data_IF_880845108096
#
_entry.id   IF_880845108096
#
_cell.length_a   1.000
_cell.length_b   1.000
_cell.length_c   1.000
_cell.angle_alpha   90.00
_cell.angle_beta   90.00
_cell.angle_gamma   90.00
#
_symmetry.space_group_name_H-M   'P 1'
#
loop_
_entity.id
_entity.type
_entity.pdbx_description
1 polymer ?
#
# COMPACT_ATOMS: atom_id res chain seq x y z
N UNK A 1 -32.74 22.87 -31.30
CA UNK A 1 -31.50 21.82 -31.87
C UNK A 1 -30.66 21.33 -31.15
N UNK A 2 -30.99 19.86 -30.83
CA UNK A 2 -30.44 18.69 -29.99
C UNK A 2 -28.52 18.98 -30.51
N UNK A 3 -27.58 19.14 -29.07
CA UNK A 3 -26.36 18.82 -29.30
C UNK A 3 -26.59 17.16 -29.28
N UNK A 4 -26.30 16.86 -30.44
CA UNK A 4 -25.51 15.40 -30.27
C UNK A 4 -24.70 15.32 -29.60
N UNK A 5 -24.05 14.58 -28.73
CA UNK A 5 -22.43 13.87 -28.28
C UNK A 5 -21.84 13.94 -29.56
N UNK A 6 -20.38 14.71 -29.46
CA UNK A 6 -19.78 14.30 -30.52
C UNK A 6 -19.21 13.04 -30.41
N UNK A 7 -19.36 11.93 -31.28
CA UNK A 7 -18.65 10.87 -31.80
C UNK A 7 -17.37 10.81 -30.49
N UNK A 8 -17.15 9.71 -29.84
CA UNK A 8 -16.08 9.49 -29.10
C UNK A 8 -14.98 8.72 -30.48
N UNK A 9 -13.80 9.43 -30.47
CA UNK A 9 -12.65 9.90 -31.26
C UNK A 9 -12.04 8.17 -30.96
N UNK A 10 -12.16 7.44 -32.08
CA UNK A 10 -11.66 5.99 -32.74
C UNK A 10 -10.36 6.12 -32.77
N UNK A 11 -9.91 5.21 -31.99
CA UNK A 11 -8.17 5.01 -32.64
C UNK A 11 -7.87 3.31 -33.36
N UNK A 12 -7.42 3.43 -34.31
CA UNK A 12 -6.90 2.27 -35.02
C UNK A 12 -6.05 1.35 -34.97
N UNK A 13 -6.30 0.37 -34.44
CA UNK A 13 -4.64 -0.39 -34.10
C UNK A 13 -5.10 -1.89 -34.75
N UNK A 14 -4.65 -1.88 -35.87
CA UNK A 14 -4.46 -3.16 -36.56
C UNK A 14 -5.81 -2.93 -37.54
N UNK A 15 -6.82 -4.52 -37.70
CA UNK A 15 -8.00 -4.27 -38.35
C UNK A 15 -8.75 -3.82 -37.17
N UNK A 16 -8.48 -3.72 -36.09
CA UNK A 16 -9.25 -3.33 -34.90
C UNK A 16 -9.68 -1.89 -34.30
N UNK A 17 -10.10 -1.22 -33.52
CA UNK A 17 -10.03 0.18 -33.37
C UNK A 17 -10.30 0.34 -31.32
N UNK A 18 -10.30 1.34 -31.18
CA UNK A 18 -10.77 1.68 -29.56
C UNK A 18 -11.21 2.98 -29.34
N UNK A 19 -11.66 3.55 -28.54
CA UNK A 19 -12.56 4.49 -28.52
C UNK A 19 -12.13 5.93 -27.50
N UNK A 20 -11.91 6.52 -27.37
CA UNK A 20 -11.01 7.38 -26.85
C UNK A 20 -11.74 8.12 -25.07
N UNK A 21 -13.03 7.84 -25.56
CA UNK A 21 -14.08 8.23 -24.65
C UNK A 21 -15.48 7.22 -24.41
N UNK A 22 -15.99 6.88 -23.66
CA UNK A 22 -17.27 6.20 -23.01
C UNK A 22 -18.41 6.43 -24.52
N UNK A 23 -19.03 4.93 -25.39
CA UNK A 23 -19.80 5.47 -25.98
C UNK A 23 -20.96 6.13 -25.99
N UNK A 24 -21.83 6.97 -26.20
CA UNK A 24 -22.98 7.20 -26.18
C UNK A 24 -24.27 6.26 -25.81
N UNK A 25 -24.39 6.59 -24.34
CA UNK A 25 -25.40 5.62 -23.20
C UNK A 25 -24.82 4.82 -22.28
N UNK A 26 -23.01 5.06 -22.23
CA UNK A 26 -22.38 4.31 -21.47
C UNK A 26 -22.28 4.76 -20.07
N UNK A 27 -22.22 4.21 -19.14
CA UNK A 27 -21.86 5.11 -18.15
C UNK A 27 -20.27 5.23 -18.29
N UNK A 28 -19.99 6.36 -17.55
CA UNK A 28 -19.11 7.66 -17.72
C UNK A 28 -17.69 7.11 -16.53
N UNK A 29 -16.62 6.25 -17.51
CA UNK A 29 -15.77 5.35 -16.73
C UNK A 29 -15.60 4.96 -15.06
N UNK A 30 -14.67 5.29 -14.58
CA UNK A 30 -14.48 3.64 -13.40
C UNK A 30 -14.78 4.05 -12.05
N UNK A 31 -15.65 3.76 -11.29
CA UNK A 31 -16.04 3.64 -9.92
C UNK A 31 -17.97 3.73 -10.21
N UNK A 32 -18.68 3.64 -10.79
CA UNK A 32 -20.24 3.57 -11.70
C UNK A 32 -20.60 1.84 -11.63
N UNK A 33 -20.54 1.58 -10.75
CA UNK A 33 -21.61 0.22 -10.40
C UNK A 33 -23.53 1.06 -10.16
N UNK A 34 -24.11 0.78 -11.06
CA UNK A 34 -25.50 1.52 -10.14
C UNK A 34 -25.72 2.97 -10.55
N UNK A 35 -25.08 3.54 -9.95
CA UNK A 35 -24.85 4.84 -10.04
C UNK A 35 -25.84 4.98 -8.42
N UNK A 36 -25.78 4.61 -7.69
CA UNK A 36 -26.65 4.89 -6.28
C UNK A 36 -25.58 5.28 -5.52
N UNK A 37 -24.54 5.16 -5.31
CA UNK A 37 -23.23 5.09 -4.53
C UNK A 37 -22.23 6.04 -4.42
N UNK A 38 -21.93 6.73 -5.29
CA UNK A 38 -20.77 7.56 -6.40
C UNK A 38 -21.43 8.52 -6.50
N UNK A 39 -21.30 9.40 -5.93
CA UNK A 39 -21.88 10.78 -6.39
C UNK A 39 -20.69 11.36 -7.07
N UNK A 40 -19.50 11.43 -7.05
CA UNK A 40 -18.73 11.35 -8.00
C UNK A 40 -17.72 9.99 -8.43
N UNK A 41 -17.69 10.42 -10.22
CA UNK A 41 -17.10 9.24 -10.73
C UNK A 41 -15.49 9.28 -9.97
N UNK A 42 -14.71 8.15 -9.69
CA UNK A 42 -13.15 8.27 -9.79
C UNK A 42 -12.61 8.74 -10.96
N UNK A 43 -13.03 9.92 -11.44
CA UNK A 43 -12.54 10.41 -12.93
C UNK A 43 -11.12 11.02 -12.67
N UNK A 44 -10.53 12.07 -11.33
CA UNK A 44 -9.60 12.24 -11.06
C UNK A 44 -8.87 11.84 -10.19
N UNK A 45 -7.43 11.70 -10.57
CA UNK A 45 -6.63 10.86 -9.58
C UNK A 45 -5.83 12.31 -8.60
N UNK A 46 -5.55 11.91 -7.66
CA UNK A 46 -5.46 12.15 -6.20
C UNK A 46 -4.05 12.44 -6.53
N UNK A 47 -3.40 12.87 -7.40
CA UNK A 47 -2.58 13.31 -7.77
C UNK A 47 -1.65 14.78 -7.03
N UNK A 48 -0.59 15.23 -6.61
CA UNK A 48 0.01 16.39 -6.71
C UNK A 48 0.18 17.36 -8.24
N UNK A 49 0.12 18.87 -8.26
CA UNK A 49 0.13 19.58 -9.58
C UNK A 49 1.45 18.87 -9.91
N UNK A 50 2.71 18.62 -9.79
CA UNK A 50 4.31 18.01 -10.60
C UNK A 50 4.20 16.97 -10.30
N UNK A 51 2.79 15.81 -10.34
CA UNK A 51 3.17 14.40 -10.85
C UNK A 51 3.02 14.54 -12.42
N UNK A 52 4.36 13.36 -12.10
CA UNK A 52 4.04 13.49 -14.12
C UNK A 52 4.30 11.89 -14.24
N UNK A 53 3.71 10.71 -13.14
CA UNK A 53 3.99 9.16 -13.93
C UNK A 53 2.69 9.26 -14.41
N UNK A 54 1.98 8.11 -14.70
CA UNK A 54 0.67 7.89 -15.02
C UNK A 54 -0.10 7.74 -13.92
N UNK A 55 -0.73 7.80 -13.48
CA UNK A 55 -2.12 7.38 -12.42
C UNK A 55 -2.02 5.90 -12.53
N UNK A 56 -1.23 4.76 -11.73
CA UNK A 56 -1.79 3.42 -11.50
C UNK A 56 -3.19 2.80 -10.77
N UNK A 57 -3.53 1.66 -10.99
CA UNK A 57 -4.75 1.56 -10.27
C UNK A 57 -4.11 -0.01 -9.92
N UNK A 58 -4.93 -1.02 -9.11
CA UNK A 58 -4.51 -1.91 -8.58
C UNK A 58 -3.32 -2.57 -7.56
N UNK A 59 -2.88 -1.40 -7.22
CA UNK A 59 -2.05 -1.09 -6.43
C UNK A 59 -2.69 -1.39 -4.83
N UNK A 60 -1.54 -1.92 -3.79
CA UNK A 60 -1.69 -1.67 -2.20
C UNK A 60 -2.00 -0.54 -1.87
N UNK A 61 -2.15 0.61 -2.29
CA UNK A 61 -1.92 2.34 -2.23
C UNK A 61 -2.96 2.62 -2.43
N UNK A 62 -3.82 2.30 -4.10
CA UNK A 62 -4.83 2.81 -5.48
C UNK A 62 -5.68 3.73 -4.36
N UNK A 63 -5.74 3.44 -2.92
CA UNK A 63 -6.95 4.08 -2.31
C UNK A 63 -5.99 5.56 -2.17
N UNK A 64 -5.28 5.80 -2.21
CA UNK A 64 -4.31 7.53 -2.01
C UNK A 64 -4.70 8.27 -3.21
N UNK A 65 -4.69 7.41 -4.72
CA UNK A 65 -4.75 8.33 -5.87
C UNK A 65 -6.19 7.94 -5.64
N UNK A 66 -7.34 6.78 -5.85
CA UNK A 66 -8.96 6.80 -6.70
C UNK A 66 -9.44 6.74 -5.10
N UNK A 67 -9.93 7.51 -4.40
CA UNK A 67 -10.95 7.55 -3.41
C UNK A 67 -12.04 8.25 -4.06
N UNK A 68 -13.35 7.00 -3.82
CA UNK A 68 -14.38 7.41 -4.43
C UNK A 68 -15.09 8.70 -4.19
N UNK A 69 -14.47 9.99 -3.18
CA UNK A 69 -14.91 11.40 -3.11
C UNK A 69 -16.16 11.08 -1.98
N UNK A 70 -16.15 9.76 -1.20
CA UNK A 70 -17.02 9.69 0.04
C UNK A 70 -16.55 10.59 1.27
N UNK A 71 -15.49 10.70 1.33
CA UNK A 71 -14.83 11.56 1.75
C UNK A 71 -13.46 12.89 1.79
N UNK A 72 -13.16 13.87 2.38
CA UNK A 72 -12.37 14.94 2.10
C UNK A 72 -10.42 14.42 2.07
N UNK A 73 -10.29 13.23 2.93
CA UNK A 73 -9.56 12.67 2.45
C UNK A 73 -9.32 11.12 2.86
N UNK A 74 -8.54 9.98 2.23
CA UNK A 74 -9.13 8.66 2.26
C UNK A 74 -9.18 7.96 3.61
N UNK A 75 -10.14 7.49 4.33
CA UNK A 75 -9.98 7.08 5.41
C UNK A 75 -10.27 5.69 6.16
N UNK A 76 -9.87 4.79 4.46
CA UNK A 76 -9.42 3.63 4.34
C UNK A 76 -8.11 3.20 5.27
N UNK A 77 -7.72 2.15 6.03
CA UNK A 77 -6.68 1.57 6.21
C UNK A 77 -5.68 1.27 5.02
N UNK A 78 -4.65 1.89 4.61
CA UNK A 78 -3.29 1.37 3.58
C UNK A 78 -2.38 0.36 4.28
N UNK A 79 -2.07 -0.72 4.04
CA UNK A 79 -1.44 -1.89 4.79
C UNK A 79 -0.40 -2.06 4.28
N UNK A 80 1.09 -1.77 5.21
CA UNK A 80 2.32 -1.23 4.77
C UNK A 80 3.01 -2.29 5.71
N UNK A 81 3.51 -3.73 5.52
CA UNK A 81 3.90 -4.19 6.46
C UNK A 81 5.35 -3.64 6.83
N UNK A 82 5.42 -3.81 7.95
CA UNK A 82 4.62 -4.37 9.24
C UNK A 82 3.75 -3.57 9.98
N UNK A 83 3.02 -2.59 9.26
CA UNK A 83 1.87 -1.44 9.73
C UNK A 83 1.29 -0.95 8.77
N UNK A 84 -0.04 -0.79 9.21
CA UNK A 84 -0.94 0.01 8.98
C UNK A 84 -0.62 1.22 8.94
N UNK A 85 -1.37 2.40 7.62
CA UNK A 85 -1.61 3.95 8.03
C UNK A 85 -3.01 4.56 7.14
N UNK A 86 -3.31 5.72 7.87
CA UNK A 86 -4.38 6.33 7.45
C UNK A 86 -4.19 7.81 7.54
N UNK A 87 -4.91 8.54 6.89
CA UNK A 87 -5.39 10.09 7.06
C UNK A 87 -5.74 10.24 8.13
N UNK A 88 -5.83 11.31 8.96
CA UNK A 88 -6.46 11.81 10.03
C UNK A 88 -7.11 13.78 10.07
N UNK A 89 -7.88 14.00 9.83
CA UNK A 89 -8.30 15.31 9.90
C UNK A 89 -7.00 16.72 10.65
N UNK A 90 -7.20 16.08 11.29
CA UNK A 90 -6.53 17.45 12.82
C UNK A 90 -5.34 16.58 12.95
N UNK A 91 -4.75 15.68 12.45
CA UNK A 91 -3.54 14.78 13.20
C UNK A 91 -2.44 14.16 12.57
N UNK A 92 -3.21 13.96 11.18
CA UNK A 92 -1.61 13.67 10.13
C UNK A 92 -2.00 12.17 10.25
N UNK A 93 -0.60 11.80 10.19
CA UNK A 93 -0.62 10.16 9.69
C UNK A 93 -0.91 8.76 10.65
N UNK A 94 -1.85 8.49 10.79
CA UNK A 94 -2.58 7.62 12.41
C UNK A 94 -1.47 6.22 11.33
N UNK A 95 -0.82 5.64 12.44
CA UNK A 95 0.28 4.72 11.97
C UNK A 95 -0.16 3.46 13.16
N UNK A 96 0.02 2.32 12.82
CA UNK A 96 -0.44 1.46 13.22
C UNK A 96 0.38 0.29 13.11
N UNK A 97 0.80 -0.46 14.42
CA UNK A 97 1.56 -1.93 14.22
C UNK A 97 0.81 -3.13 13.90
N UNK A 98 0.66 -3.52 12.36
CA UNK A 98 -0.10 -4.73 12.50
C UNK A 98 0.36 -6.14 13.06
N UNK A 99 -1.01 -6.60 14.23
CA UNK A 99 -0.55 -7.64 14.68
C UNK A 99 -1.82 -8.76 14.77
N UNK A 100 -1.38 -9.52 15.12
CA UNK A 100 -2.59 -11.49 15.03
C UNK A 100 -3.37 -11.62 15.80
N UNK A 101 -3.30 -10.30 17.36
CA UNK A 101 -4.14 -10.49 18.36
C UNK A 101 -5.62 -10.00 18.12
N UNK A 102 -5.38 -9.20 16.72
CA UNK A 102 -6.32 -8.08 16.03
C UNK A 102 -7.12 -9.24 15.01
N UNK A 103 -6.38 -10.13 14.77
CA UNK A 103 -7.56 -10.93 14.00
C UNK A 103 -8.51 -11.77 14.76
N UNK A 104 -9.73 -11.25 14.14
CA UNK A 104 -10.94 -12.07 14.77
C UNK A 104 -11.42 -13.19 13.91
N UNK A 105 -11.89 -14.18 14.49
CA UNK A 105 -12.87 -14.72 13.65
C UNK A 105 -14.23 -14.62 13.32
N UNK A 106 -14.24 -13.85 12.51
CA UNK A 106 -15.82 -13.14 12.69
C UNK A 106 -16.90 -14.19 12.23
N UNK A 107 -16.36 -15.03 11.09
CA UNK A 107 -17.77 -16.19 10.48
C UNK A 107 -16.59 -17.26 10.10
N UNK A 108 -17.37 -19.11 9.99
CA UNK A 108 -16.65 -19.93 9.64
C UNK A 108 -15.71 -19.85 8.56
N UNK A 109 -15.48 -19.57 8.04
CA UNK A 109 -14.14 -19.16 7.05
C UNK A 109 -13.62 -17.58 6.58
N UNK A 110 -14.08 -16.80 7.36
CA UNK A 110 -13.09 -15.32 7.55
C UNK A 110 -12.66 -14.67 8.36
N UNK A 111 -11.09 -14.14 8.35
CA UNK A 111 -10.73 -13.79 9.50
C UNK A 111 -10.67 -12.34 8.91
N UNK A 112 -11.30 -11.37 10.06
CA UNK A 112 -11.39 -9.69 10.09
C UNK A 112 -9.89 -9.24 11.11
N UNK A 113 -9.28 -8.74 10.32
CA UNK A 113 -8.31 -7.49 11.34
C UNK A 113 -9.58 -6.23 11.81
N UNK A 114 -9.96 -6.28 12.52
CA UNK A 114 -10.29 -5.19 13.35
C UNK A 114 -9.28 -3.95 13.33
N UNK A 115 -9.81 -2.58 12.81
CA UNK A 115 -9.08 -1.57 13.33
C UNK A 115 -9.27 -1.46 14.35
N UNK A 116 -8.31 -1.61 15.74
CA UNK A 116 -8.23 -1.45 16.52
C UNK A 116 -7.40 0.03 17.36
N UNK A 117 -7.99 1.12 17.09
CA UNK A 117 -7.22 2.09 16.77
C UNK A 117 -6.39 2.49 18.19
N UNK A 118 -6.74 2.36 19.14
CA UNK A 118 -6.45 2.00 20.11
C UNK A 118 -4.58 1.93 20.41
N UNK A 119 -4.12 1.55 19.56
CA UNK A 119 -2.71 1.05 19.81
C UNK A 119 -1.52 1.78 18.18
N UNK A 120 -2.63 2.85 17.98
CA UNK A 120 -2.04 4.32 16.55
C UNK A 120 -1.27 4.96 17.76
N UNK A 121 -0.07 5.14 16.69
CA UNK A 121 0.74 6.81 16.90
C UNK A 121 0.17 7.67 15.88
N UNK A 122 0.45 8.50 15.89
CA UNK A 122 -0.02 9.62 14.56
C UNK A 122 0.86 10.64 14.47
N UNK A 123 1.15 11.25 13.50
CA UNK A 123 2.27 12.08 12.89
C UNK A 123 1.51 13.24 12.61
N UNK A 124 1.46 14.54 13.00
CA UNK A 124 0.97 15.73 13.06
C UNK A 124 1.98 16.63 13.07
N UNK A 125 1.59 18.24 13.15
CA UNK A 125 1.87 19.30 12.92
C UNK A 125 1.63 20.14 14.25
N UNK A 126 2.01 20.72 14.84
CA UNK A 126 1.11 21.66 16.48
C UNK A 126 0.36 22.48 15.94
N UNK A 127 -0.55 23.11 17.00
CA UNK A 127 -1.72 23.40 16.73
C UNK A 127 -2.87 22.85 15.84
N UNK A 128 -2.53 21.92 15.88
CA UNK A 128 -3.37 20.94 14.91
C UNK A 128 -4.08 21.18 13.84
N UNK A 129 -3.26 21.57 12.91
CA UNK A 129 -3.55 21.63 11.46
C UNK A 129 -4.14 21.20 10.50
N UNK A 130 -5.23 21.64 10.06
CA UNK A 130 -6.22 21.02 9.36
C UNK A 130 -6.11 20.47 7.85
N UNK A 131 -5.77 19.34 7.70
CA UNK A 131 -6.03 18.85 6.56
C UNK A 131 -6.57 19.44 5.07
N UNK A 132 -6.47 19.84 4.01
CA UNK A 132 -7.25 20.03 3.19
C UNK A 132 -7.33 18.73 2.29
N UNK A 133 -6.31 18.14 1.58
CA UNK A 133 -5.96 16.73 0.88
C UNK A 133 -5.36 16.33 0.91
N UNK A 134 -5.31 14.77 1.16
CA UNK A 134 -4.37 13.81 1.34
C UNK A 134 -4.01 13.50 -0.54
N UNK A 135 -2.72 13.70 -1.74
CA UNK A 135 -1.92 13.69 -2.91
C UNK A 135 -0.89 12.70 -2.56
N UNK A 136 -0.83 11.91 -4.31
CA UNK A 136 0.07 11.01 -4.38
C UNK A 136 1.05 11.92 -5.16
N UNK A 137 2.41 11.96 -4.30
CA UNK A 137 3.30 13.03 -4.46
C UNK A 137 4.57 12.20 -5.95
N UNK A 138 4.55 10.73 -5.47
CA UNK A 138 5.23 9.46 -6.07
C UNK A 138 5.00 8.41 -6.09
N UNK A 139 5.75 7.48 -7.11
CA UNK A 139 5.57 6.16 -6.56
C UNK A 139 6.66 5.09 -7.54
N UNK A 140 6.94 3.86 -6.81
CA UNK A 140 7.84 2.90 -7.74
C UNK A 140 7.00 1.63 -7.34
N UNK A 141 7.99 0.77 -7.87
CA UNK A 141 7.37 -0.53 -7.75
C UNK A 141 6.49 -1.15 -6.93
N UNK A 142 7.48 -0.70 -5.83
CA UNK A 142 6.47 -0.88 -4.62
C UNK A 142 7.07 0.07 -3.00
N UNK A 143 7.61 1.10 -3.27
CA UNK A 143 7.06 2.17 -2.63
C UNK A 143 5.86 3.66 -2.94
N UNK A 144 5.00 4.42 -2.11
CA UNK A 144 4.35 5.03 -2.51
C UNK A 144 4.82 6.67 -1.22
N UNK A 145 5.13 7.42 -1.71
CA UNK A 145 5.09 8.95 -1.53
C UNK A 145 4.17 9.57 -1.39
N UNK A 146 3.58 9.95 -0.33
CA UNK A 146 1.81 10.61 -0.02
C UNK A 146 1.95 11.91 0.77
N UNK A 147 1.20 13.23 0.35
CA UNK A 147 1.18 14.36 0.83
C UNK A 147 -0.24 15.25 1.48
N UNK A 148 0.38 14.99 2.73
CA UNK A 148 -1.06 16.37 3.68
C UNK A 148 -0.86 17.26 3.02
N UNK A 149 -2.06 18.21 2.31
CA UNK A 149 -1.79 19.57 2.08
C UNK A 149 -2.97 20.38 2.91
N UNK A 150 -2.25 21.55 3.58
CA UNK A 150 -3.02 22.54 3.92
C UNK A 150 -2.80 23.73 3.18
N UNK A 151 -3.95 24.37 3.33
CA UNK A 151 -4.11 25.44 1.85
C UNK A 151 -3.35 26.62 2.78
N UNK A 152 -3.03 26.90 3.53
CA UNK A 152 -2.29 28.55 4.17
C UNK A 152 -1.09 28.15 4.02
N UNK A 153 -0.29 27.38 4.36
CA UNK A 153 1.45 27.09 3.88
C UNK A 153 1.84 25.33 4.38
N UNK A 154 1.08 25.05 4.98
CA UNK A 154 1.98 23.60 5.45
C UNK A 154 1.49 22.16 5.02
N UNK A 155 2.80 21.08 4.50
CA UNK A 155 2.47 20.02 4.41
C UNK A 155 2.98 19.20 4.95
N UNK A 156 2.75 18.02 4.77
CA UNK A 156 3.47 16.68 5.37
C UNK A 156 3.62 15.91 4.35
N UNK A 157 4.25 15.02 4.25
CA UNK A 157 4.60 14.00 3.41
C UNK A 157 5.17 12.39 4.06
N UNK A 158 5.07 11.51 3.82
CA UNK A 158 4.65 10.52 3.98
C UNK A 158 5.40 9.42 3.09
N UNK A 159 6.93 8.88 3.08
CA UNK A 159 7.10 7.78 2.32
C UNK A 159 7.38 6.61 3.08
N UNK A 160 6.52 5.75 2.05
CA UNK A 160 5.82 4.63 2.29
C UNK A 160 6.56 3.52 1.61
N UNK A 161 7.08 1.90 2.27
CA UNK A 161 7.70 0.98 1.44
C UNK A 161 7.41 -0.05 2.25
N UNK A 162 6.65 -0.96 1.15
CA UNK A 162 6.21 -2.34 1.45
C UNK A 162 7.41 -2.85 2.46
N UNK A 163 6.90 -3.75 3.31
CA UNK A 163 8.04 -4.30 4.01
C UNK A 163 8.90 -3.58 4.85
N UNK A 164 9.00 -2.40 4.70
CA UNK A 164 10.14 -1.26 5.34
C UNK A 164 9.41 -1.14 6.73
N UNK A 165 10.22 -1.29 7.81
CA UNK A 165 9.51 -1.21 9.26
C UNK A 165 9.86 0.39 9.16
N UNK A 166 10.01 1.10 8.78
CA UNK A 166 9.67 2.95 9.28
C UNK A 166 8.73 3.58 8.18
N UNK A 167 8.21 4.77 8.63
CA UNK A 167 7.61 5.72 8.18
C UNK A 167 8.36 6.85 8.06
N UNK A 168 9.07 7.05 6.62
CA UNK A 168 9.92 8.66 6.62
C UNK A 168 9.16 9.86 6.40
N UNK A 169 8.96 10.91 7.19
CA UNK A 169 8.58 11.97 7.42
C UNK A 169 9.05 13.26 7.26
N UNK A 170 8.65 13.95 6.38
CA UNK A 170 9.26 15.34 5.84
C UNK A 170 7.74 16.46 6.07
N UNK A 171 8.46 17.59 6.36
CA UNK A 171 7.31 18.80 6.47
C UNK A 171 7.98 19.67 6.28
N UNK A 172 6.91 20.79 5.40
CA UNK A 172 7.17 22.27 5.33
C UNK A 172 6.32 23.36 6.09
N UNK A 173 6.06 24.27 6.25
CA UNK A 173 5.44 25.12 7.59
C UNK A 173 6.18 25.56 8.88
N UNK A 174 5.82 26.21 9.11
CA UNK A 174 6.39 27.42 10.24
C UNK A 174 5.86 26.39 11.80
N UNK A 175 5.06 25.37 12.03
CA UNK A 175 4.56 24.04 12.82
C UNK A 175 5.31 23.28 13.15
N UNK A 176 6.00 22.73 14.20
CA UNK A 176 6.34 21.46 15.22
C UNK A 176 5.97 20.64 14.80
N UNK A 177 6.95 19.72 14.56
CA UNK A 177 6.39 18.12 14.28
C UNK A 177 5.80 18.05 15.92
N UNK A 178 4.78 16.84 15.65
CA UNK A 178 4.40 15.91 17.11
C UNK A 178 4.04 14.63 16.29
N UNK A 179 3.96 14.22 17.33
CA UNK A 179 3.54 12.54 17.41
C UNK A 179 2.64 12.65 18.75
N UNK A 180 1.41 12.12 18.26
CA UNK A 180 0.11 11.98 19.55
C UNK A 180 -0.14 10.95 19.67
N UNK A 181 -0.42 10.27 21.01
CA UNK A 181 -0.79 8.92 20.90
C UNK A 181 -2.78 9.17 22.04
N UNK A 182 -3.86 8.10 21.65
CA UNK A 182 -5.23 8.56 22.59
C UNK A 182 -5.14 8.17 23.70
N UNK A 183 -3.37 7.32 23.99
CA UNK A 183 -3.33 6.56 25.45
C UNK A 183 -2.29 6.98 25.45
N UNK A 184 -1.85 6.85 27.14
CA UNK A 184 -0.70 7.20 27.80
C UNK A 184 0.35 5.84 27.43
N UNK A 185 1.39 6.29 26.85
CA UNK A 185 2.25 5.69 26.46
C UNK A 185 3.35 5.20 27.58
N UNK A 186 3.69 3.87 27.96
CA UNK A 186 4.77 3.58 28.19
C UNK A 186 6.27 4.05 28.04
N UNK A 187 6.82 4.74 28.11
CA UNK A 187 8.36 5.16 27.84
C UNK A 187 9.22 4.21 28.50
N UNK A 188 9.19 3.38 26.92
CA UNK A 188 10.41 2.38 27.67
C UNK A 188 11.87 2.89 27.72
N UNK A 189 12.25 3.51 26.66
CA UNK A 189 13.36 3.87 26.06
C UNK A 189 13.87 5.23 25.76
N UNK A 190 14.70 5.59 26.34
CA UNK A 190 15.32 7.18 25.54
C UNK A 190 16.70 6.95 25.12
N UNK A 191 17.08 7.57 24.21
CA UNK A 191 18.58 7.66 23.55
C UNK A 191 19.00 8.96 22.80
N UNK A 192 19.92 9.82 23.99
CA UNK A 192 20.02 10.99 24.25
C UNK A 192 19.09 12.06 24.40
N UNK A 193 18.70 13.13 23.67
CA UNK A 193 16.92 14.16 23.66
C UNK A 193 16.31 13.94 22.67
N UNK A 194 16.52 12.98 21.71
CA UNK A 194 15.59 12.90 20.43
C UNK A 194 15.13 12.04 19.93
N UNK A 195 15.56 10.54 20.40
CA UNK A 195 14.96 9.37 20.60
C UNK A 195 14.13 8.49 21.45
N UNK A 196 13.19 8.01 21.58
CA UNK A 196 12.14 7.81 22.23
C UNK A 196 11.54 6.58 21.67
N UNK A 197 11.56 5.50 22.50
CA UNK A 197 10.99 3.97 22.41
C UNK A 197 9.96 3.97 23.63
N UNK A 198 8.61 4.10 22.82
CA UNK A 198 7.34 3.73 23.20
C UNK A 198 6.34 2.31 22.93
N UNK A 199 5.28 2.40 24.29
CA UNK A 199 4.49 1.41 23.91
C UNK A 199 2.76 1.65 24.20
N UNK A 200 2.47 1.66 23.06
CA UNK A 200 1.04 2.18 23.23
C UNK A 200 -0.02 0.96 23.43
N UNK A 201 -0.91 0.57 24.27
CA UNK A 201 -1.74 -0.79 23.85
C UNK A 201 -0.83 -1.82 23.61
N UNK A 202 0.13 -2.07 24.17
CA UNK A 202 0.72 -3.61 23.57
C UNK A 202 1.74 -3.27 22.24
N UNK A 203 1.65 -2.37 21.97
CA UNK A 203 2.38 -1.98 20.82
C UNK A 203 3.48 -0.96 20.71
N UNK A 204 4.56 -1.42 20.28
CA UNK A 204 5.99 -0.77 20.38
C UNK A 204 6.26 -0.01 19.28
N UNK A 205 6.93 1.12 19.77
CA UNK A 205 7.26 2.11 18.55
C UNK A 205 8.52 2.77 18.80
N UNK A 206 9.28 3.05 17.92
CA UNK A 206 10.18 3.80 17.91
C UNK A 206 10.11 5.61 17.36
N UNK A 207 10.11 6.72 17.53
CA UNK A 207 10.06 7.73 17.45
C UNK A 207 11.50 8.26 16.90
N UNK A 208 11.86 8.99 16.11
CA UNK A 208 13.40 9.03 15.76
C UNK A 208 12.62 10.74 15.26
N UNK A 209 13.65 11.67 16.26
CA UNK A 209 13.75 12.98 15.75
C UNK A 209 15.60 13.01 15.17
N UNK A 210 15.65 13.82 14.33
CA UNK A 210 17.14 14.95 14.11
C UNK A 210 17.93 14.89 14.89
N UNK A 211 19.35 14.87 14.96
CA UNK A 211 20.31 14.35 16.14
C UNK A 211 20.53 15.93 16.47
N UNK A 212 20.37 16.27 17.55
CA UNK A 212 20.58 17.65 18.48
C UNK A 212 18.72 18.23 18.81
N UNK A 213 17.89 17.26 18.17
CA UNK A 213 16.72 17.69 18.41
C UNK A 213 16.37 17.44 19.89
N UNK A 214 15.10 18.18 20.41
CA UNK A 214 14.38 18.10 21.69
C UNK A 214 13.18 17.83 21.60
N UNK A 215 12.56 16.81 22.94
CA UNK A 215 11.09 17.29 22.69
C UNK A 215 10.48 17.11 24.05
N UNK A 216 9.31 17.61 23.91
CA UNK A 216 8.13 17.70 25.06
C UNK A 216 6.98 16.91 25.12
N UNK A 217 6.52 16.51 26.46
CA UNK A 217 5.77 15.46 26.23
C UNK A 217 4.45 16.04 26.81
N UNK A 218 3.22 16.39 26.23
CA UNK A 218 2.10 17.33 26.57
C UNK A 218 1.11 16.47 26.84
N UNK A 219 0.30 16.52 27.94
CA UNK A 219 -1.33 16.29 27.66
C UNK A 219 -2.14 17.29 27.78
N UNK A 220 -2.47 17.34 26.95
CA UNK A 220 -4.22 17.81 26.24
C UNK A 220 -4.64 17.58 27.17
N UNK A 221 -5.60 18.59 27.75
CA UNK A 221 -6.70 17.88 28.07
C UNK A 221 -8.14 17.87 27.63
N UNK A 222 -9.30 16.74 28.15
CA UNK A 222 -10.43 16.92 27.68
C UNK A 222 -10.94 18.05 27.02
N UNK A 223 -11.16 17.70 25.65
CA UNK A 223 -12.27 19.25 25.34
C UNK A 223 -13.45 18.68 24.09
N UNK A 224 -14.71 19.62 24.70
CA UNK A 224 -15.44 19.64 23.53
C UNK A 224 -15.51 19.64 22.15
N UNK A 225 -15.77 18.47 21.11
CA UNK A 225 -15.55 18.80 20.22
C UNK A 225 -17.21 18.17 19.35
N UNK A 226 -17.96 19.44 18.65
CA UNK A 226 -19.04 19.05 18.22
C UNK A 226 -20.24 18.58 19.23
N UNK A 227 -19.99 18.82 20.57
CA UNK A 227 -20.99 18.16 21.53
C UNK A 227 -20.36 16.92 22.24
N UNK A 228 -19.47 16.34 21.81
CA UNK A 228 -18.88 15.16 22.49
C UNK A 228 -17.79 15.74 22.96
N UNK A 229 -17.45 14.71 24.15
CA UNK A 229 -15.95 14.73 24.67
C UNK A 229 -15.12 14.08 24.41
N UNK A 230 -13.84 14.66 23.82
CA UNK A 230 -12.91 14.03 23.44
C UNK A 230 -11.99 13.93 24.51
N UNK A 231 -11.63 12.50 24.50
CA UNK A 231 -10.52 12.26 26.01
C UNK A 231 -9.28 12.75 25.75
N UNK A 232 -8.60 12.94 26.91
CA UNK A 232 -6.99 13.67 26.73
C UNK A 232 -6.18 13.06 26.32
N UNK A 233 -5.48 14.14 24.87
CA UNK A 233 -4.50 13.36 23.99
C UNK A 233 -3.02 13.52 24.61
N UNK A 234 -2.10 12.78 24.11
CA UNK A 234 -0.52 12.64 24.57
C UNK A 234 0.33 13.22 23.10
N UNK A 235 1.16 13.55 23.36
CA UNK A 235 1.99 14.17 22.56
C UNK A 235 3.54 14.35 22.51
N UNK A 236 4.32 13.95 21.59
CA UNK A 236 5.51 14.65 22.16
C UNK A 236 6.19 15.50 20.88
N UNK A 237 5.98 17.00 21.30
CA UNK A 237 6.49 18.38 20.27
C UNK A 237 8.05 18.09 19.96
N UNK A 238 8.43 18.24 19.04
CA UNK A 238 10.00 18.53 18.59
C UNK A 238 10.70 19.33 18.02
N UNK A 239 11.20 20.16 17.70
CA UNK A 239 12.08 21.31 17.03
C UNK A 239 12.39 21.24 15.91
N UNK A 240 13.02 19.63 16.14
CA UNK A 240 13.72 19.45 14.88
C UNK A 240 14.70 19.33 14.69
N UNK A 241 15.77 20.21 15.64
CA UNK A 241 16.67 20.85 15.49
C UNK A 241 16.96 21.91 14.34
N UNK A 242 15.93 22.64 14.36
CA UNK A 242 15.77 23.04 12.90
C UNK A 242 15.60 22.52 11.37
N UNK A 243 15.81 21.19 11.48
CA UNK A 243 15.39 20.36 10.45
C UNK A 243 13.97 20.20 9.83
N UNK A 244 13.54 19.34 8.61
CA UNK A 244 11.99 19.23 8.21
C UNK A 244 12.01 17.99 8.30
N UNK A 245 12.35 16.56 9.05
CA UNK A 245 12.56 15.19 8.72
C UNK A 245 12.06 14.81 10.31
N UNK A 246 11.51 13.59 10.71
CA UNK A 246 11.08 12.86 11.36
C UNK A 246 11.45 11.43 10.77
N UNK A 247 11.45 10.33 11.60
CA UNK A 247 10.90 8.94 11.18
C UNK A 247 10.39 8.37 12.41
N UNK A 248 8.76 7.68 12.23
CA UNK A 248 8.47 6.32 12.86
C UNK A 248 8.93 5.12 12.57
N UNK A 249 8.77 4.37 13.26
CA UNK A 249 9.05 2.56 13.69
C UNK A 249 8.01 1.75 14.73
N UNK A 250 7.08 1.10 13.86
CA UNK A 250 6.67 -0.33 14.82
C UNK A 250 7.84 -1.00 15.15
N UNK A 251 8.34 -1.37 16.51
CA UNK A 251 9.37 -2.08 17.04
C UNK A 251 9.24 -3.46 16.95
N UNK A 252 10.05 -4.33 16.99
CA UNK A 252 9.49 -5.66 17.05
C UNK A 252 8.98 -5.98 18.67
N UNK A 253 9.99 -6.16 19.49
CA UNK A 253 9.56 -5.97 21.27
C UNK A 253 10.27 -3.92 21.68
N UNK A 254 10.38 -3.50 22.97
CA UNK A 254 10.39 -3.03 23.53
C UNK A 254 11.73 -2.41 23.97
N UNK A 255 13.39 -3.46 23.90
CA UNK A 255 14.14 -3.39 24.37
C UNK A 255 15.12 -2.53 23.98
N UNK A 256 15.76 -1.91 24.83
CA UNK A 256 16.83 -0.42 24.21
C UNK A 256 17.87 -1.13 22.83
N UNK A 257 18.21 -2.41 23.14
CA UNK A 257 18.97 -2.87 22.42
C UNK A 257 18.16 -2.78 20.64
N UNK A 258 16.99 -3.09 20.97
CA UNK A 258 16.10 -2.99 19.46
C UNK A 258 16.06 -1.00 19.09
N UNK A 259 15.82 -0.55 20.52
CA UNK A 259 15.48 0.89 20.22
C UNK A 259 17.39 1.53 19.59
N UNK A 260 18.19 1.00 19.69
CA UNK A 260 19.22 1.49 19.23
C UNK A 260 19.62 1.20 17.68
N UNK A 261 19.34 -0.58 17.66
CA UNK A 261 19.66 -0.89 16.09
C UNK A 261 18.75 -0.23 15.45
N UNK A 262 17.29 0.34 15.25
CA UNK A 262 16.21 1.05 14.66
C UNK A 262 16.46 2.29 14.30
N UNK A 263 17.22 2.80 15.88
CA UNK A 263 17.72 4.01 15.61
C UNK A 263 18.85 4.65 14.71
N UNK A 264 19.85 3.58 14.69
CA UNK A 264 21.19 3.76 13.37
C UNK A 264 20.88 3.85 11.91
N UNK A 265 18.98 2.95 11.95
CA UNK A 265 19.08 3.24 10.23
C UNK A 265 17.99 3.80 10.11
N UNK A 266 17.21 4.76 11.09
CA UNK A 266 16.30 5.35 11.32
C UNK A 266 16.34 6.72 9.68
N UNK A 267 17.63 7.02 9.69
CA UNK A 267 17.28 8.32 8.77
C UNK A 267 17.39 7.64 7.53
N UNK A 268 17.58 6.64 7.23
CA UNK A 268 18.44 6.44 6.02
C UNK A 268 17.07 6.02 4.84
N UNK A 269 16.37 6.92 4.35
CA UNK A 269 15.38 7.28 4.03
C UNK A 269 15.48 6.79 2.08
N UNK A 270 14.40 5.56 2.06
CA UNK A 270 13.92 5.23 0.98
C UNK A 270 13.71 6.34 -0.18
N UNK A 271 13.99 6.50 -1.32
CA UNK A 271 13.19 7.55 -2.59
C UNK A 271 13.06 6.89 -3.52
N UNK A 272 13.64 5.64 -3.50
CA UNK A 272 13.02 4.91 -4.89
C UNK A 272 13.11 3.19 -4.63
N UNK A 273 12.41 2.43 -5.51
CA UNK A 273 11.92 1.31 -5.31
C UNK A 273 11.97 0.47 -7.07
N UNK A 274 12.89 -0.46 -7.38
CA UNK A 274 12.83 -1.18 -8.59
C UNK A 274 12.92 -2.47 -8.48
N UNK A 275 12.14 -3.19 -9.59
CA UNK A 275 12.02 -4.68 -9.39
C UNK A 275 12.46 -4.49 -10.99
N UNK A 276 13.34 -5.48 -11.19
CA UNK A 276 13.86 -5.86 -12.71
C UNK A 276 13.80 -7.82 -12.53
N UNK A 277 13.63 -8.42 -13.31
CA UNK A 277 13.71 -10.12 -13.39
C UNK A 277 14.15 -10.32 -14.77
N UNK A 278 14.63 -11.85 -14.40
CA UNK A 278 15.33 -12.38 -16.02
C UNK A 278 14.54 -13.69 -16.05
N UNK A 279 13.94 -14.26 -16.72
CA UNK A 279 13.72 -15.41 -16.96
C UNK A 279 15.37 -16.05 -17.80
N UNK A 280 15.58 -17.57 -17.57
CA UNK A 280 16.43 -18.39 -17.83
C UNK A 280 15.72 -19.45 -18.48
N UNK A 281 15.39 -19.82 -19.87
CA UNK A 281 15.11 -20.57 -20.30
C UNK A 281 15.74 -22.00 -20.07
N UNK A 282 17.24 -21.92 -20.34
CA UNK A 282 18.12 -23.21 -20.05
C UNK A 282 17.61 -23.67 -18.99
N UNK A 283 17.53 -22.97 -18.04
CA UNK A 283 17.33 -23.45 -16.20
C UNK A 283 15.96 -23.51 -15.74
N UNK A 284 15.34 -23.28 -16.57
CA UNK A 284 13.48 -22.62 -16.03
C UNK A 284 13.64 -21.77 -15.28
N UNK A 285 14.39 -20.97 -14.69
CA UNK A 285 14.56 -20.03 -13.64
C UNK A 285 14.10 -18.52 -13.69
N UNK A 286 13.43 -18.24 -12.68
CA UNK A 286 12.96 -16.83 -12.91
C UNK A 286 13.59 -16.13 -11.30
N UNK A 287 14.91 -14.90 -12.02
CA UNK A 287 15.63 -14.52 -11.39
C UNK A 287 14.86 -12.36 -10.76
N UNK A 288 14.65 -12.37 -9.59
CA UNK A 288 13.68 -10.90 -9.87
C UNK A 288 14.80 -10.55 -8.51
N UNK A 289 15.05 -9.28 -8.93
CA UNK A 289 16.00 -8.40 -7.83
C UNK A 289 14.84 -7.40 -7.49
N UNK A 290 14.82 -6.89 -6.19
CA UNK A 290 14.47 -5.47 -5.50
C UNK A 290 15.44 -4.79 -5.36
N UNK A 291 15.49 -3.22 -5.77
CA UNK A 291 16.63 -2.38 -5.13
C UNK A 291 15.89 -1.64 -4.40
N UNK A 292 16.29 -0.86 -3.68
CA UNK A 292 16.25 0.15 -2.79
C UNK A 292 16.92 1.45 -3.22
N UNK A 293 16.52 2.36 -3.93
CA UNK A 293 17.21 3.93 -3.74
C UNK A 293 17.62 4.46 -2.43
N UNK A 294 18.45 5.07 -2.28
CA UNK A 294 18.21 5.33 -0.32
C UNK A 294 19.05 6.91 -0.31
N UNK A 295 18.61 7.74 0.02
CA UNK A 295 19.17 9.22 0.94
C UNK A 295 19.48 9.17 2.05
N UNK A 296 20.73 8.76 2.96
CA UNK A 296 21.19 9.16 4.06
C UNK A 296 20.96 10.82 4.57
N UNK A 297 20.12 11.18 5.51
CA UNK A 297 19.43 12.18 5.58
C UNK A 297 20.70 12.35 7.01
N UNK A 298 21.06 11.25 8.11
CA UNK A 298 22.44 11.64 9.15
C UNK A 298 22.74 10.19 9.73
N UNK A 299 23.70 10.59 10.18
CA UNK A 299 24.21 9.03 10.52
C UNK A 299 25.17 8.74 9.91
N UNK A 300 26.09 7.28 10.11
CA UNK A 300 27.05 6.88 9.01
C UNK A 300 26.56 5.45 8.46
N UNK A 301 25.37 5.00 9.09
CA UNK A 301 24.75 4.06 7.94
C UNK A 301 24.24 3.97 6.36
N UNK A 302 24.41 3.40 5.62
CA UNK A 302 23.95 3.42 4.48
C UNK A 302 23.16 2.36 3.98
N UNK A 303 22.53 1.31 4.69
CA UNK A 303 21.38 0.52 4.63
C UNK A 303 20.08 0.56 4.91
N UNK A 304 19.34 0.45 4.40
CA UNK A 304 17.99 0.66 4.79
C UNK A 304 17.49 -1.12 5.46
N UNK A 305 16.54 -0.88 6.48
CA UNK A 305 15.97 -2.11 7.13
C UNK A 305 14.85 -2.45 6.32
N UNK A 306 15.24 -3.51 5.75
CA UNK A 306 14.03 -3.55 4.76
C UNK A 306 13.45 -5.64 5.32
N UNK A 307 12.10 -5.53 5.36
CA UNK A 307 11.32 -6.65 5.77
C UNK A 307 11.37 -7.74 4.36
N UNK A 308 11.39 -9.07 4.59
CA UNK A 308 11.14 -9.96 3.43
C UNK A 308 9.77 -10.81 3.71
N UNK A 309 8.96 -10.98 2.78
CA UNK A 309 7.74 -11.77 3.44
C UNK A 309 8.36 -13.39 2.98
N UNK A 310 7.33 -13.89 3.97
CA UNK A 310 7.50 -15.72 3.47
C UNK A 310 7.62 -16.03 2.21
N UNK A 311 7.18 -15.65 0.75
CA UNK A 311 7.50 -15.71 -0.32
C UNK A 311 8.70 -15.35 -0.91
N UNK A 312 9.56 -14.25 -0.22
CA UNK A 312 11.29 -13.65 -0.66
C UNK A 312 12.02 -14.61 0.12
N UNK A 313 12.13 -14.47 1.98
CA UNK A 313 12.87 -15.17 2.55
C UNK A 313 13.10 -16.83 1.94
N UNK A 314 11.98 -17.15 1.71
CA UNK A 314 12.36 -18.79 1.47
C UNK A 314 12.99 -18.86 -0.19
N UNK A 315 12.84 -17.77 -0.70
CA UNK A 315 13.48 -17.90 -2.18
C UNK A 315 14.68 -17.07 -2.37
N UNK A 316 15.53 -16.54 -1.35
CA UNK A 316 16.36 -15.43 -1.49
C UNK A 316 17.43 -15.81 -0.27
N UNK A 317 18.74 -15.85 -0.44
CA UNK A 317 20.19 -16.37 0.36
C UNK A 317 20.84 -14.68 0.70
N UNK A 318 19.93 -13.73 0.83
CA UNK A 318 19.93 -12.60 2.08
C UNK A 318 20.55 -13.09 3.46
N UNK A 319 21.72 -12.75 3.77
CA UNK A 319 21.25 -12.38 5.32
C UNK A 319 20.56 -11.87 6.01
N UNK A 320 19.67 -12.63 6.97
CA UNK A 320 18.76 -11.61 8.11
C UNK A 320 19.56 -11.29 9.23
N UNK A 321 19.32 -10.21 9.68
CA UNK A 321 19.11 -9.40 10.78
C UNK A 321 18.86 -9.83 12.11
N UNK A 322 17.84 -10.94 12.55
CA UNK A 322 16.77 -11.81 13.26
C UNK A 322 15.87 -10.47 13.40
N UNK A 323 15.80 -9.39 13.43
CA UNK A 323 14.28 -8.73 13.56
C UNK A 323 13.48 -9.09 12.55
N UNK A 324 12.00 -9.51 13.61
CA UNK A 324 10.73 -9.90 12.66
C UNK A 324 9.15 -9.61 13.31
N UNK A 325 8.81 -9.97 12.36
CA UNK A 325 7.50 -9.30 12.64
C UNK A 325 6.28 -10.06 12.46
N UNK A 326 5.28 -10.13 12.77
CA UNK A 326 3.98 -11.04 13.08
C UNK A 326 3.22 -10.26 12.06
N UNK A 327 3.08 -10.36 10.88
CA UNK A 327 1.76 -10.13 10.04
C UNK A 327 1.01 -10.65 9.27
N UNK A 328 -0.36 -10.40 8.98
CA UNK A 328 -1.19 -10.81 8.11
C UNK A 328 0.02 -12.42 7.26
N UNK A 329 0.61 -12.30 6.51
CA UNK A 329 0.70 -13.02 5.81
C UNK A 329 2.12 -13.73 5.88
N UNK A 330 2.16 -14.00 7.28
CA UNK A 330 3.39 -14.75 7.93
C UNK A 330 4.49 -14.08 8.76
N UNK A 331 5.63 -14.66 9.07
CA UNK A 331 6.79 -13.65 9.40
C UNK A 331 7.36 -12.88 8.40
N UNK A 332 7.00 -11.52 8.66
CA UNK A 332 8.09 -10.49 8.29
C UNK A 332 9.67 -10.24 8.65
N UNK A 333 10.47 -11.07 8.09
CA UNK A 333 11.80 -10.95 8.41
C UNK A 333 12.57 -10.04 8.23
N UNK A 334 13.66 -9.40 8.81
CA UNK A 334 14.28 -7.80 8.42
C UNK A 334 15.92 -8.46 8.17
N UNK A 335 16.33 -7.34 7.23
CA UNK A 335 17.54 -8.01 6.67
C UNK A 335 18.06 -5.94 6.74
N UNK A 336 19.56 -6.19 6.47
CA UNK A 336 19.97 -4.63 6.03
C UNK A 336 20.51 -4.94 4.49
N UNK A 337 20.19 -4.01 3.64
CA UNK A 337 20.34 -4.07 1.88
C UNK A 337 19.48 -3.01 1.51
N UNK A 338 20.37 -2.72 0.73
CA UNK A 338 20.35 -1.78 -0.75
C UNK A 338 19.61 -2.30 -2.24
N UNK A 339 19.54 -4.28 -2.01
CA UNK A 339 19.37 -4.64 -2.85
C UNK A 339 19.10 -6.17 -2.44
N UNK A 340 18.19 -7.21 -3.29
CA UNK A 340 18.34 -8.53 -2.69
C UNK A 340 17.47 -9.27 -3.90
N UNK A 341 17.60 -10.77 -4.33
CA UNK A 341 17.48 -11.36 -5.32
C UNK A 341 16.54 -12.59 -4.85
N UNK A 342 15.07 -13.22 -5.26
CA UNK A 342 14.56 -13.94 -5.10
C UNK A 342 14.79 -15.35 -6.44
N UNK A 343 14.85 -16.33 -6.10
CA UNK A 343 14.68 -17.44 -7.53
C UNK A 343 13.83 -18.11 -7.47
N UNK A 344 12.99 -18.37 -8.45
CA UNK A 344 11.75 -18.95 -8.42
C UNK A 344 11.94 -20.34 -9.57
N UNK A 345 11.38 -21.51 -9.57
CA UNK A 345 11.51 -22.25 -10.73
C UNK A 345 10.14 -22.06 -11.17
N UNK A 346 10.16 -22.29 -12.89
CA UNK A 346 9.16 -21.95 -13.53
C UNK A 346 8.97 -23.69 -13.99
N UNK A 347 7.57 -23.85 -13.85
CA UNK A 347 7.22 -25.44 -14.46
C UNK A 347 6.54 -25.71 -15.90
N UNK A 348 6.62 -24.51 -16.57
CA UNK A 348 5.91 -24.20 -17.98
C UNK A 348 4.34 -24.17 -17.62
N UNK A 349 3.57 -23.85 -19.04
CA UNK A 349 1.80 -24.07 -19.19
C UNK A 349 1.83 -25.15 -20.67
N UNK A 350 1.23 -25.36 -20.71
CA UNK A 350 0.22 -26.44 -21.59
C UNK A 350 -0.44 -25.77 -21.97
N UNK A 351 -1.06 -25.41 -23.31
CA UNK A 351 -1.79 -24.55 -23.77
C UNK A 351 -2.92 -25.95 -23.94
N UNK A 352 -3.08 -27.02 -23.56
CA UNK A 352 -4.11 -28.00 -23.54
C UNK A 352 -3.43 -28.96 -23.02
N UNK A 353 -4.32 -29.95 -22.16
CA UNK A 353 -3.67 -30.66 -21.40
C UNK A 353 -3.70 -32.26 -22.91
N UNK A 354 -2.29 -32.96 -22.61
CA UNK A 354 -2.44 -34.03 -23.47
C UNK A 354 -3.32 -35.27 -23.32
N UNK A 355 -3.74 -35.44 -24.49
CA UNK A 355 -5.02 -36.57 -24.54
C UNK A 355 -4.42 -38.00 -24.64
N UNK A 356 -3.66 -38.30 -23.81
CA UNK A 356 -2.72 -39.42 -23.62
C UNK A 356 -4.20 -40.58 -23.28
N UNK A 357 -5.13 -40.38 -22.68
CA UNK A 357 -5.91 -41.15 -21.77
C UNK A 357 -7.07 -42.08 -23.21
N UNK A 358 -7.68 -42.95 -22.79
CA UNK A 358 -8.86 -43.40 -23.64
C UNK A 358 -9.87 -42.70 -23.34
N UNK A 359 -10.81 -42.01 -24.31
CA UNK A 359 -11.76 -41.07 -23.72
C UNK A 359 -13.16 -41.16 -24.49
N UNK A 360 -13.58 -42.47 -24.92
CA UNK A 360 -14.27 -43.39 -26.12
C UNK A 360 -15.90 -42.13 -25.86
N UNK A 361 -16.21 -41.26 -25.10
CA UNK A 361 -17.17 -40.11 -25.12
C UNK A 361 -17.26 -39.06 -25.58
N UNK A 362 -15.69 -38.43 -25.50
CA UNK A 362 -15.17 -37.28 -25.45
C UNK A 362 -15.98 -36.75 -27.14
N UNK A 363 -15.39 -37.00 -28.07
CA UNK A 363 -16.59 -36.79 -29.41
C UNK A 363 -17.63 -36.32 -28.83
N UNK A 364 -18.89 -37.30 -28.63
CA UNK A 364 -19.92 -36.79 -27.94
C UNK A 364 -20.12 -35.83 -27.27
N UNK A 365 -19.88 -35.45 -26.39
CA UNK A 365 -19.12 -34.55 -25.52
C UNK A 365 -19.06 -33.08 -26.05
N UNK A 366 -18.45 -32.86 -26.98
CA UNK A 366 -17.77 -31.88 -27.66
C UNK A 366 -19.32 -31.73 -28.82
N UNK A 367 -19.73 -32.86 -29.19
CA UNK A 367 -20.82 -32.68 -30.18
C UNK A 367 -21.95 -31.88 -29.40
N UNK A 368 -22.45 -32.50 -28.45
CA UNK A 368 -23.41 -32.09 -27.84
C UNK A 368 -23.40 -30.57 -27.17
N UNK A 369 -22.22 -30.13 -27.01
CA UNK A 369 -21.46 -28.60 -26.82
C UNK A 369 -21.69 -27.69 -28.36
N UNK A 370 -21.59 -28.41 -28.75
CA UNK A 370 -21.72 -27.39 -30.30
C UNK A 370 -22.84 -27.07 -31.08
N UNK A 371 -23.75 -28.08 -30.48
CA UNK A 371 -25.35 -28.31 -30.65
C UNK A 371 -26.10 -26.86 -30.38
N UNK A 372 -25.40 -26.05 -29.44
CA UNK A 372 -25.69 -24.36 -28.91
C UNK A 372 -25.88 -24.22 -30.07
N UNK A 373 -27.02 -23.47 -30.65
CA UNK A 373 -27.06 -22.29 -31.47
C UNK A 373 -26.64 -20.82 -31.23
N UNK A 374 -26.48 -20.60 -30.18
CA UNK A 374 -26.40 -19.51 -29.42
C UNK A 374 -25.02 -19.47 -28.63
N UNK A 375 -23.83 -19.75 -28.94
CA UNK A 375 -22.80 -20.03 -27.29
C UNK A 375 -22.61 -18.57 -26.89
N UNK A 376 -22.04 -17.68 -27.24
CA UNK A 376 -21.54 -16.48 -26.86
C UNK A 376 -23.25 -15.83 -26.45
N UNK A 377 -23.48 -15.07 -25.49
CA UNK A 377 -25.05 -14.78 -24.86
C UNK A 377 -24.56 -13.86 -24.53
N UNK A 378 -23.79 -13.48 -23.50
CA UNK A 378 -23.50 -12.03 -22.83
C UNK A 378 -22.24 -11.40 -23.53
N UNK A 379 -22.69 -10.15 -23.83
CA UNK A 379 -21.73 -8.88 -23.74
C UNK A 379 -21.01 -8.44 -22.89
N UNK A 380 -21.02 -8.79 -21.73
CA UNK A 380 -20.08 -8.36 -20.93
C UNK A 380 -18.53 -8.92 -20.76
N UNK A 381 -17.72 -8.68 -20.40
CA UNK A 381 -16.05 -8.55 -20.44
C UNK A 381 -16.10 -10.10 -19.66
N UNK A 382 -16.51 -10.24 -18.68
CA UNK A 382 -16.43 -11.41 -17.61
C UNK A 382 -16.92 -12.58 -18.49
N UNK A 383 -18.10 -12.55 -18.32
CA UNK A 383 -19.64 -13.57 -18.56
C UNK A 383 -19.13 -14.20 -20.11
N UNK A 384 -19.06 -13.52 -21.08
CA UNK A 384 -18.53 -13.27 -22.57
C UNK A 384 -17.56 -14.02 -22.96
N UNK A 385 -16.44 -13.52 -22.12
CA UNK A 385 -15.09 -14.15 -21.88
C UNK A 385 -14.91 -15.24 -21.28
N UNK A 386 -15.89 -15.45 -20.77
CA UNK A 386 -15.67 -17.05 -19.89
C UNK A 386 -16.17 -18.14 -21.08
N UNK A 387 -17.17 -17.39 -21.83
CA UNK A 387 -18.28 -18.51 -23.03
C UNK A 387 -17.15 -18.31 -23.85
N UNK A 388 -16.44 -17.44 -24.50
CA UNK A 388 -15.51 -17.40 -25.80
C UNK A 388 -14.18 -18.19 -25.56
N UNK A 389 -14.07 -18.46 -24.19
CA UNK A 389 -12.58 -19.36 -23.71
C UNK A 389 -13.01 -20.74 -23.71
N UNK A 390 -14.13 -21.14 -23.23
CA UNK A 390 -14.95 -22.35 -23.30
C UNK A 390 -14.75 -22.63 -24.80
N UNK A 391 -15.24 -22.09 -25.65
CA UNK A 391 -15.25 -22.31 -27.19
C UNK A 391 -13.66 -22.66 -27.58
N UNK A 392 -12.90 -21.60 -27.66
CA UNK A 392 -11.73 -21.74 -27.69
C UNK A 392 -11.35 -23.13 -26.76
N UNK A 393 -11.11 -23.74 -26.19
CA UNK A 393 -11.00 -25.09 -25.33
C UNK A 393 -11.48 -26.35 -26.43
N UNK A 394 -13.21 -25.71 -26.90
CA UNK A 394 -13.83 -26.99 -27.21
C UNK A 394 -13.61 -27.04 -29.01
N UNK A 395 -12.53 -26.29 -29.52
CA UNK A 395 -12.13 -26.06 -30.95
C UNK A 395 -10.83 -26.41 -30.95
N UNK A 396 -9.91 -26.43 -30.15
CA UNK A 396 -8.53 -27.59 -29.65
C UNK A 396 -9.19 -29.07 -29.54
N UNK A 397 -10.22 -29.15 -28.63
CA UNK A 397 -10.30 -30.81 -28.38
C UNK A 397 -11.02 -30.87 -29.66
N UNK A 398 -11.87 -30.36 -30.50
CA UNK A 398 -12.36 -30.87 -31.74
C UNK A 398 -11.30 -31.88 -33.03
N UNK A 399 -10.28 -30.61 -32.97
CA UNK A 399 -9.40 -30.87 -33.74
C UNK A 399 -8.80 -32.62 -33.25
N UNK A 400 -8.81 -32.50 -32.44
CA UNK A 400 -7.68 -33.75 -31.76
C UNK A 400 -9.09 -35.11 -31.85
N UNK A 401 -10.23 -35.01 -31.66
CA UNK A 401 -11.04 -36.18 -32.29
C UNK A 401 -11.26 -36.50 -33.33
N UNK A 402 -10.74 -35.12 -34.91
CA UNK A 402 -11.05 -35.03 -35.78
C UNK A 402 -12.92 -34.86 -35.81
#
# INVERSE_FOLDING_TARGET
MGLYPSLAQEVNVGLGSYNLSPLPGEPPSPGQWDGSWFNAPARSPRVTSDFTQQPTTHEWWSAFIWDPGLYRYPQFATWVYPYGIKSKNEYGFEIFKNRLDNVQNTFPQSFSHNDWPNQAINVGLSNRVLWDTLNVVSYGDYHCKIRLNNSTASKMEATLVQGVPYVFIEKSGPEAAEVWMPWDPIIDNTIGTNVIGITVQGSSYGIFFPAGSTYTYVVEPNRPVNGAVINPIRKFVSNLNGKNYLTVAPLPDNSLATLQQFAQHAFVFVRGTEMNWNFNEATAKLTTTFSYQTQVMEGSQTLPMIGLLPHHWKNSTLPLNGFQFEVPRGKLKCAYATSYTTVLDNFGLLPLLPLTGKFPHLYKYIDDQMQVVKYVTSGDNYVGGKQIAKLAILTELADFVG
#
